data_IF_162874430193
#
_entry.id   IF_162874430193
#
_cell.length_a   1.000
_cell.length_b   1.000
_cell.length_c   1.000
_cell.angle_alpha   90.00
_cell.angle_beta   90.00
_cell.angle_gamma   90.00
#
_symmetry.space_group_name_H-M   'P 1'
#
loop_
_entity.id
_entity.type
_entity.pdbx_description
1 polymer ?
#
# COMPACT_ATOMS: atom_id res chain seq x y z
N UNK A 1 -16.10 6.24 -21.91
CA UNK A 1 -17.22 5.27 -22.67
C UNK A 1 -18.78 5.43 -22.52
N UNK A 2 -19.05 5.69 -21.52
CA UNK A 2 -21.11 5.87 -21.19
C UNK A 2 -21.13 6.91 -21.63
N UNK A 3 -20.46 8.17 -21.58
CA UNK A 3 -20.80 9.75 -22.49
C UNK A 3 -21.09 9.95 -23.41
N UNK A 4 -22.51 9.41 -24.01
CA UNK A 4 -23.26 9.47 -25.60
C UNK A 4 -22.89 10.97 -25.87
N UNK A 5 -22.60 11.94 -25.26
CA UNK A 5 -23.40 13.23 -25.54
C UNK A 5 -21.55 14.06 -25.61
N UNK A 6 -20.80 13.45 -25.20
CA UNK A 6 -19.40 13.64 -25.78
C UNK A 6 -18.66 14.19 -27.24
N UNK A 7 -18.14 15.06 -27.35
CA UNK A 7 -17.51 15.44 -28.76
C UNK A 7 -16.75 13.61 -29.45
N UNK A 8 -15.68 13.05 -28.54
CA UNK A 8 -15.63 12.15 -28.63
C UNK A 8 -16.08 10.64 -29.25
N UNK A 9 -17.14 10.87 -28.26
CA UNK A 9 -17.86 9.94 -28.72
C UNK A 9 -18.57 9.79 -30.19
N UNK A 10 -19.17 10.95 -30.19
CA UNK A 10 -19.76 11.44 -31.73
C UNK A 10 -18.69 11.14 -32.40
N UNK A 11 -17.96 11.81 -32.55
CA UNK A 11 -16.57 11.26 -33.40
C UNK A 11 -16.65 9.76 -34.16
N UNK A 12 -16.48 8.97 -32.81
CA UNK A 12 -16.30 7.87 -33.02
C UNK A 12 -17.13 6.93 -33.42
N UNK A 13 -18.53 7.15 -33.16
CA UNK A 13 -19.98 7.12 -33.73
C UNK A 13 -20.15 7.38 -35.31
N UNK A 14 -19.08 8.26 -35.89
CA UNK A 14 -19.30 8.52 -36.88
C UNK A 14 -18.33 7.40 -38.09
N UNK A 15 -17.17 6.62 -37.35
CA UNK A 15 -16.43 6.47 -38.11
C UNK A 15 -17.59 4.64 -38.28
N UNK A 16 -16.41 4.52 -39.50
CA UNK A 16 -17.04 2.74 -39.81
C UNK A 16 -16.28 1.94 -38.53
N UNK A 17 -17.16 0.96 -37.50
CA UNK A 17 -16.00 0.23 -36.62
C UNK A 17 -15.06 -0.82 -37.32
N UNK A 18 -14.52 -0.73 -36.56
CA UNK A 18 -12.88 -1.64 -37.27
C UNK A 18 -12.16 -1.15 -38.58
N UNK A 19 -12.39 0.20 -38.71
CA UNK A 19 -11.46 1.07 -39.84
C UNK A 19 -10.41 1.67 -38.94
N UNK A 20 -9.35 1.89 -39.79
CA UNK A 20 -8.22 2.50 -39.24
C UNK A 20 -8.51 3.77 -38.80
N UNK A 21 -9.39 4.38 -39.19
CA UNK A 21 -9.81 6.24 -38.60
C UNK A 21 -10.80 5.59 -36.85
N UNK A 22 -11.86 4.61 -37.31
CA UNK A 22 -11.86 4.12 -35.94
C UNK A 22 -11.07 3.31 -35.08
N UNK A 23 -10.22 3.01 -34.92
CA UNK A 23 -9.29 2.15 -34.17
C UNK A 23 -8.57 3.39 -33.37
N UNK A 24 -7.83 4.52 -34.53
CA UNK A 24 -6.97 5.76 -33.73
C UNK A 24 -7.39 6.44 -32.92
N UNK A 25 -9.35 6.40 -33.31
CA UNK A 25 -10.27 7.46 -32.52
C UNK A 25 -10.30 7.03 -31.09
N UNK A 26 -10.64 5.69 -30.99
CA UNK A 26 -10.86 4.62 -30.08
C UNK A 26 -9.45 4.52 -29.00
N UNK A 27 -8.40 4.56 -29.96
CA UNK A 27 -6.69 4.71 -28.99
C UNK A 27 -6.72 6.03 -28.54
N UNK A 28 -6.96 7.04 -29.07
CA UNK A 28 -6.66 7.92 -28.63
C UNK A 28 -7.73 8.80 -27.62
N UNK A 29 -9.18 7.99 -27.43
CA UNK A 29 -9.82 8.44 -26.32
C UNK A 29 -9.54 7.29 -25.29
N UNK A 30 -8.94 6.00 -25.32
CA UNK A 30 -8.48 5.44 -24.37
C UNK A 30 -6.53 6.11 -24.17
N UNK A 31 -6.13 6.82 -24.97
CA UNK A 31 -5.08 7.26 -24.14
C UNK A 31 -5.44 8.23 -23.21
N UNK A 32 -6.22 9.20 -23.51
CA UNK A 32 -6.93 10.10 -23.08
C UNK A 32 -7.21 10.13 -21.31
N UNK A 33 -7.98 8.49 -21.22
CA UNK A 33 -9.06 8.29 -19.98
C UNK A 33 -7.63 7.43 -19.32
N UNK A 34 -6.78 7.09 -19.80
CA UNK A 34 -5.45 6.89 -18.71
C UNK A 34 -4.84 7.72 -18.15
N UNK A 35 -4.60 8.54 -19.34
CA UNK A 35 -3.35 9.84 -18.70
C UNK A 35 -3.97 10.08 -17.36
N UNK A 36 -5.64 10.32 -17.45
CA UNK A 36 -6.18 11.23 -16.73
C UNK A 36 -6.53 10.48 -15.58
N UNK A 37 -6.69 9.42 -15.73
CA UNK A 37 -6.22 8.38 -14.42
C UNK A 37 -5.13 7.86 -13.85
N UNK A 38 -4.08 7.99 -14.44
CA UNK A 38 -2.78 7.95 -14.13
C UNK A 38 -2.16 9.53 -13.07
N UNK A 39 -2.51 10.48 -13.89
CA UNK A 39 -2.55 11.43 -13.12
C UNK A 39 -3.27 11.73 -11.88
N UNK A 40 -4.21 11.44 -11.50
CA UNK A 40 -5.16 11.31 -10.39
C UNK A 40 -4.76 10.38 -9.77
N UNK A 41 -3.85 9.37 -9.95
CA UNK A 41 -3.13 8.26 -9.07
C UNK A 41 -1.95 9.05 -8.39
N UNK A 42 -1.25 9.94 -8.94
CA UNK A 42 -0.55 10.82 -8.79
C UNK A 42 -0.29 12.09 -7.98
N UNK A 43 -1.34 12.35 -8.02
CA UNK A 43 -2.05 13.48 -7.42
C UNK A 43 -2.52 13.20 -6.08
N UNK A 44 -3.12 12.12 -5.92
CA UNK A 44 -3.55 11.12 -4.95
C UNK A 44 -2.34 11.07 -3.58
N UNK A 45 -1.58 10.69 -4.74
CA UNK A 45 -0.53 9.60 -3.57
C UNK A 45 0.55 10.79 -3.30
N UNK A 46 0.88 12.23 -4.22
CA UNK A 46 1.34 13.11 -3.55
C UNK A 46 0.94 14.09 -2.17
N UNK A 47 -0.38 13.98 -2.28
CA UNK A 47 -1.22 14.27 -1.36
C UNK A 47 -1.89 13.84 -0.46
N UNK A 48 -1.47 12.42 -0.34
CA UNK A 48 -1.71 11.59 0.67
C UNK A 48 -0.39 11.72 1.55
N UNK A 49 0.87 11.69 0.71
CA UNK A 49 2.29 11.83 1.43
C UNK A 49 2.75 13.60 1.68
N UNK A 50 1.93 14.40 1.76
CA UNK A 50 1.98 15.67 1.55
C UNK A 50 0.99 16.11 3.33
N UNK A 51 -0.10 15.06 3.45
CA UNK A 51 -1.19 15.82 4.28
C UNK A 51 0.35 14.82 5.43
N UNK A 52 0.79 13.49 5.49
CA UNK A 52 1.09 12.91 6.86
C UNK A 52 2.72 13.94 6.88
N UNK A 53 3.32 14.64 6.50
CA UNK A 53 4.62 15.31 6.47
C UNK A 53 3.98 16.50 7.01
N UNK A 54 2.75 17.18 6.69
CA UNK A 54 2.39 18.55 7.14
C UNK A 54 1.67 17.71 8.48
N UNK A 55 0.88 16.64 8.60
CA UNK A 55 0.56 16.21 10.16
C UNK A 55 2.13 16.24 11.23
N UNK A 56 3.17 15.62 10.81
CA UNK A 56 4.41 15.73 11.28
C UNK A 56 4.97 17.01 11.90
N UNK A 57 4.94 17.84 10.81
CA UNK A 57 5.04 19.25 10.80
C UNK A 57 4.53 20.16 12.07
N UNK A 58 2.87 19.74 11.92
CA UNK A 58 2.03 20.36 13.03
C UNK A 58 2.08 19.94 14.54
N UNK A 59 2.96 18.30 14.67
CA UNK A 59 2.84 17.83 15.98
C UNK A 59 3.56 18.90 16.99
N UNK A 60 3.32 19.14 18.26
CA UNK A 60 3.90 19.98 19.39
C UNK A 60 4.79 19.48 19.91
N UNK A 61 5.01 17.84 19.88
CA UNK A 61 5.92 17.18 20.38
C UNK A 61 7.42 17.64 20.51
N UNK A 62 7.57 18.32 19.33
CA UNK A 62 9.36 18.63 18.78
C UNK A 62 9.72 19.81 18.69
N UNK A 63 10.78 20.42 18.75
CA UNK A 63 11.07 21.93 18.83
C UNK A 63 11.43 22.37 17.66
N UNK A 64 10.31 23.66 17.60
CA UNK A 64 9.46 24.04 15.66
C UNK A 64 10.96 25.14 16.18
N UNK A 65 12.03 25.48 16.64
CA UNK A 65 13.10 26.58 16.27
C UNK A 65 13.60 25.63 15.04
N UNK A 66 13.48 24.20 14.88
CA UNK A 66 14.17 23.64 13.45
C UNK A 66 12.57 23.50 12.54
N UNK A 67 12.65 23.40 11.30
CA UNK A 67 12.26 22.88 10.21
C UNK A 67 12.09 21.51 10.70
N UNK A 68 11.47 20.55 9.99
CA UNK A 68 10.85 19.06 10.15
C UNK A 68 12.53 18.53 9.31
N UNK A 69 12.59 18.90 8.44
CA UNK A 69 13.76 18.61 7.71
C UNK A 69 15.02 18.34 8.67
N UNK A 70 15.56 19.16 9.40
CA UNK A 70 16.57 19.72 10.36
C UNK A 70 16.18 18.71 11.68
N UNK A 71 15.24 18.75 12.36
CA UNK A 71 14.74 17.95 13.23
C UNK A 71 14.50 16.23 12.73
N UNK A 72 14.13 15.71 11.83
CA UNK A 72 14.58 14.58 11.83
C UNK A 72 15.75 14.16 11.38
N UNK A 73 16.62 15.06 10.62
CA UNK A 73 18.13 14.45 10.39
C UNK A 73 18.78 14.23 11.64
N UNK A 74 18.11 15.15 12.88
CA UNK A 74 19.17 15.34 14.45
C UNK A 74 18.61 14.05 14.82
N UNK A 75 17.20 13.86 14.36
CA UNK A 75 16.81 12.08 15.29
C UNK A 75 17.60 11.30 14.43
N UNK A 76 18.04 10.96 12.95
CA UNK A 76 18.56 10.06 12.65
C UNK A 76 20.40 9.92 13.19
N UNK A 77 20.61 11.15 13.90
CA UNK A 77 21.76 11.11 14.08
C UNK A 77 21.89 10.61 16.05
N UNK A 78 20.54 11.18 16.80
CA UNK A 78 20.48 11.02 18.20
C UNK A 78 19.81 9.67 18.38
N UNK A 79 19.07 9.00 17.71
CA UNK A 79 18.75 7.72 18.00
C UNK A 79 19.22 6.55 18.03
N UNK A 80 20.17 5.85 17.12
CA UNK A 80 21.27 5.03 17.19
C UNK A 80 21.47 5.11 18.47
N UNK A 81 21.94 5.45 19.42
CA UNK A 81 23.38 6.42 20.33
C UNK A 81 22.03 6.06 21.66
N UNK A 82 21.05 6.47 21.20
CA UNK A 82 19.21 6.03 22.51
C UNK A 82 19.84 5.38 23.92
N UNK A 83 20.33 4.24 23.20
CA UNK A 83 20.59 2.49 24.32
C UNK A 83 22.12 2.65 24.95
N UNK A 84 23.48 3.43 23.57
CA UNK A 84 24.48 3.58 24.36
C UNK A 84 24.80 3.52 25.69
N UNK A 85 24.06 4.59 26.75
CA UNK A 85 24.08 4.20 28.16
C UNK A 85 23.92 3.25 29.01
N UNK A 86 23.41 2.64 28.08
CA UNK A 86 22.99 1.24 28.84
C UNK A 86 23.83 0.11 28.42
N UNK A 87 24.70 0.05 27.45
CA UNK A 87 25.69 -1.23 27.13
C UNK A 87 26.05 -2.02 28.17
N UNK A 88 26.70 -1.43 29.22
CA UNK A 88 26.98 -1.99 30.21
C UNK A 88 25.88 -3.54 31.04
N UNK A 89 24.79 -3.06 30.81
CA UNK A 89 23.92 -4.22 30.59
C UNK A 89 23.76 -5.30 29.97
N UNK A 90 23.95 -4.80 28.29
CA UNK A 90 24.14 -6.04 27.54
C UNK A 90 24.57 -7.41 27.97
N UNK A 91 24.15 -8.63 27.57
CA UNK A 91 24.38 -9.82 27.61
C UNK A 91 24.01 -10.86 26.57
N UNK A 92 25.19 -11.73 26.51
CA UNK A 92 24.76 -13.04 24.88
C UNK A 92 22.99 -13.25 25.59
N UNK A 93 22.12 -13.20 24.43
CA UNK A 93 20.98 -14.08 24.31
C UNK A 93 21.16 -15.39 24.47
N UNK A 94 20.73 -16.21 24.95
CA UNK A 94 20.85 -17.39 25.26
C UNK A 94 19.74 -18.17 25.21
N UNK A 95 19.92 -19.04 24.49
CA UNK A 95 18.25 -20.04 24.35
C UNK A 95 18.10 -20.82 25.99
N UNK A 96 16.64 -21.97 25.67
CA UNK A 96 16.11 -22.59 26.86
C UNK A 96 17.04 -23.63 27.46
N UNK A 97 18.30 -23.92 26.25
CA UNK A 97 19.29 -25.11 26.88
C UNK A 97 20.66 -24.19 27.09
N UNK A 98 20.69 -23.38 27.14
CA UNK A 98 22.16 -22.24 27.18
C UNK A 98 23.04 -22.14 26.22
N UNK A 99 22.42 -22.26 25.05
CA UNK A 99 23.46 -21.85 24.10
C UNK A 99 23.30 -20.65 23.50
N UNK A 100 24.03 -19.74 23.27
CA UNK A 100 24.29 -18.67 22.84
C UNK A 100 23.51 -18.19 21.35
N UNK A 101 22.84 -17.90 21.56
CA UNK A 101 21.25 -17.45 19.96
C UNK A 101 22.54 -16.91 19.22
N UNK A 102 22.21 -17.10 17.71
CA UNK A 102 22.77 -16.34 16.79
C UNK A 102 21.62 -15.89 15.65
N UNK A 103 21.61 -14.63 14.87
CA UNK A 103 20.78 -14.22 14.40
C UNK A 103 20.63 -14.58 12.45
N UNK A 104 20.31 -14.78 11.52
CA UNK A 104 20.17 -15.54 10.48
C UNK A 104 21.97 -15.34 9.48
N UNK A 105 22.67 -14.17 10.11
CA UNK A 105 23.84 -14.29 9.50
C UNK A 105 24.93 -14.67 10.42
N UNK A 106 24.59 -15.69 11.53
CA UNK A 106 25.62 -15.84 12.58
C UNK A 106 25.80 -15.23 13.39
N UNK A 107 25.54 -14.18 13.68
CA UNK A 107 25.74 -13.25 14.37
C UNK A 107 25.28 -13.26 15.73
N UNK A 108 26.17 -12.86 16.61
CA UNK A 108 25.37 -13.15 18.55
C UNK A 108 24.22 -12.03 18.56
N UNK A 109 23.31 -12.54 18.99
CA UNK A 109 22.00 -11.93 19.59
C UNK A 109 22.54 -11.24 20.89
N UNK A 110 22.81 -10.02 21.08
CA UNK A 110 22.16 -9.46 22.95
C UNK A 110 21.13 -9.34 22.74
N UNK A 111 20.40 -8.98 24.42
CA UNK A 111 19.42 -8.49 24.99
C UNK A 111 20.45 -8.09 26.41
N UNK A 112 19.66 -7.27 27.34
CA UNK A 112 19.24 -6.14 27.81
C UNK A 112 19.26 -6.74 29.70
N UNK A 113 19.95 -7.01 30.45
CA UNK A 113 19.89 -7.27 31.51
C UNK A 113 18.69 -6.72 32.77
N UNK A 114 17.71 -6.85 32.02
CA UNK A 114 16.82 -5.82 32.87
C UNK A 114 16.44 -6.35 34.77
N UNK A 115 16.99 -7.43 34.99
CA UNK A 115 17.24 -7.64 36.26
C UNK A 115 17.95 -6.92 36.90
N UNK A 116 19.33 -7.01 36.24
CA UNK A 116 20.53 -6.22 36.97
C UNK A 116 20.39 -4.28 36.79
N UNK A 117 19.31 -4.19 35.84
CA UNK A 117 18.74 -2.32 35.99
C UNK A 117 18.11 -2.27 37.23
N UNK A 118 17.48 -3.41 37.05
CA UNK A 118 16.26 -2.98 38.52
C UNK A 118 17.27 -2.63 39.72
N UNK A 119 17.88 -3.74 39.89
CA UNK A 119 18.70 -3.30 41.11
C UNK A 119 19.39 -2.25 41.39
N UNK A 120 20.26 -2.14 39.90
CA UNK A 120 20.53 -0.66 40.09
C UNK A 120 19.82 0.48 39.63
N UNK A 121 18.41 0.36 39.75
CA UNK A 121 17.25 1.68 39.56
C UNK A 121 17.43 2.33 38.36
N UNK A 122 17.76 2.10 37.08
CA UNK A 122 18.07 2.63 35.90
C UNK A 122 16.40 1.95 35.26
N UNK A 123 16.06 0.73 35.40
CA UNK A 123 15.19 0.02 34.50
C UNK A 123 14.20 0.74 34.06
N UNK A 124 13.28 1.46 34.72
CA UNK A 124 12.68 2.82 34.42
C UNK A 124 12.84 4.01 33.29
N UNK A 125 14.16 3.99 33.60
CA UNK A 125 14.73 5.45 32.75
C UNK A 125 15.48 4.52 31.25
N UNK A 126 15.19 3.36 31.65
CA UNK A 126 15.38 2.44 30.11
C UNK A 126 14.55 1.88 29.42
N UNK A 127 13.68 1.76 29.82
CA UNK A 127 12.32 1.49 29.33
C UNK A 127 11.67 2.93 28.74
N UNK A 128 11.82 3.80 29.66
CA UNK A 128 11.64 5.51 28.81
C UNK A 128 12.23 5.59 27.67
N UNK A 129 14.04 5.13 27.51
CA UNK A 129 14.92 5.45 26.79
C UNK A 129 14.13 4.70 25.11
N UNK A 130 14.05 3.07 25.66
CA UNK A 130 13.87 2.01 24.70
C UNK A 130 11.99 2.34 23.69
N UNK A 131 11.49 2.99 24.59
CA UNK A 131 9.97 4.22 24.09
C UNK A 131 10.26 5.23 23.28
N UNK A 132 11.73 5.62 23.63
CA UNK A 132 11.74 7.32 22.86
C UNK A 132 12.16 7.09 21.55
N UNK A 133 13.54 5.57 21.75
CA UNK A 133 14.06 5.31 20.32
C UNK A 133 12.94 4.62 19.51
N UNK A 134 12.07 3.97 19.62
CA UNK A 134 11.36 3.58 18.87
C UNK A 134 9.98 4.31 18.71
N UNK A 135 9.93 5.68 19.06
CA UNK A 135 8.87 6.60 18.40
C UNK A 135 9.69 6.98 17.55
N UNK A 136 11.04 7.91 17.72
CA UNK A 136 11.59 8.22 17.04
C UNK A 136 11.78 7.50 15.43
N UNK A 137 12.13 5.99 15.84
CA UNK A 137 12.27 5.30 14.78
C UNK A 137 11.40 5.43 13.55
N UNK A 138 9.67 5.47 14.19
CA UNK A 138 8.85 5.56 13.84
C UNK A 138 8.68 7.13 13.11
N UNK A 139 8.92 8.00 13.28
CA UNK A 139 8.99 9.37 13.25
C UNK A 139 9.66 9.03 11.69
N UNK A 140 10.94 9.03 11.73
CA UNK A 140 12.12 8.90 11.19
C UNK A 140 11.51 8.21 9.54
N UNK A 141 11.05 6.74 10.40
CA UNK A 141 10.32 6.01 9.08
C UNK A 141 9.36 6.89 7.89
N UNK A 142 7.81 7.48 8.91
CA UNK A 142 7.04 7.97 8.19
C UNK A 142 7.45 8.97 7.37
N UNK A 143 8.06 10.00 7.75
CA UNK A 143 8.79 10.92 6.93
C UNK A 143 9.53 10.07 5.65
N UNK A 144 10.87 9.32 5.98
CA UNK A 144 11.36 8.80 4.69
C UNK A 144 10.74 8.25 3.56
N UNK A 145 9.25 7.53 4.18
CA UNK A 145 8.76 7.28 2.92
C UNK A 145 7.96 8.16 2.45
N UNK A 146 7.26 9.06 3.23
CA UNK A 146 6.45 10.44 2.61
C UNK A 146 7.33 10.88 1.67
N UNK A 147 8.19 11.50 2.15
CA UNK A 147 9.48 12.45 1.39
C UNK A 147 9.75 11.53 0.55
N UNK A 148 9.82 10.07 -0.04
CA UNK A 148 10.11 9.14 -1.06
C UNK A 148 8.98 9.82 -1.98
N UNK A 149 7.89 9.36 -1.76
CA UNK A 149 6.42 9.54 -2.35
C UNK A 149 6.50 10.79 -3.06
N UNK A 150 6.85 11.78 -2.32
CA UNK A 150 6.71 13.60 -2.95
C UNK A 150 8.01 13.62 -4.16
N UNK A 151 9.21 12.63 -3.93
CA UNK A 151 10.52 12.67 -4.33
C UNK A 151 9.93 12.21 -6.66
N UNK A 152 9.01 10.86 -6.08
CA UNK A 152 8.82 10.19 -6.99
C UNK A 152 7.67 10.79 -8.14
N UNK A 153 7.14 11.39 -7.26
CA UNK A 153 5.46 11.91 -7.74
C UNK A 153 5.40 13.50 -8.02
N UNK A 154 6.48 13.97 -7.97
CA UNK A 154 6.46 15.70 -8.18
C UNK A 154 6.21 15.73 -9.74
N UNK A 155 7.52 15.22 -10.28
CA UNK A 155 7.29 15.41 -11.81
C UNK A 155 6.27 15.16 -12.69
N UNK A 156 4.98 14.48 -11.79
CA UNK A 156 3.87 13.95 -12.96
C UNK A 156 3.08 14.77 -12.18
N UNK A 157 2.60 15.39 -11.16
CA UNK A 157 2.08 16.58 -10.99
C UNK A 157 1.84 18.01 -11.01
N UNK A 158 1.01 18.88 -10.97
CA UNK A 158 1.23 20.29 -11.28
C UNK A 158 0.72 20.64 -9.93
N UNK A 159 1.82 21.35 -9.16
CA UNK A 159 1.63 22.03 -7.52
C UNK A 159 0.55 23.04 -7.82
N UNK A 160 -0.34 22.95 -6.72
CA UNK A 160 -1.15 24.63 -6.62
C UNK A 160 -0.41 25.54 -5.63
N UNK A 161 -1.15 26.67 -5.36
CA UNK A 161 -0.86 27.73 -4.80
C UNK A 161 -0.70 27.10 -3.54
N UNK A 162 -1.84 26.01 -2.76
CA UNK A 162 -1.59 25.59 -1.36
C UNK A 162 -0.82 24.82 -1.22
N UNK A 163 0.28 24.09 -1.86
CA UNK A 163 1.20 23.72 -1.85
C UNK A 163 0.65 21.94 -2.56
N UNK A 164 -0.83 21.87 -2.66
CA UNK A 164 -1.19 20.43 -3.23
C UNK A 164 -0.70 19.94 -4.49
N UNK A 165 -1.18 19.06 -4.95
CA UNK A 165 -1.20 18.38 -6.70
C UNK A 165 -2.36 18.62 -6.80
N UNK A 166 -2.70 18.79 -7.76
CA UNK A 166 -3.82 18.47 -9.01
C UNK A 166 -3.01 17.73 -10.32
N UNK A 167 -4.40 16.89 -10.22
CA UNK A 167 -4.09 16.11 -11.36
C UNK A 167 -3.77 16.68 -12.89
N UNK A 168 -2.86 16.13 -13.92
CA UNK A 168 -2.13 17.07 -14.80
C UNK A 168 -2.24 15.89 -16.24
N UNK A 169 -3.48 15.58 -16.87
CA UNK A 169 -3.24 14.81 -17.36
C UNK A 169 -2.40 15.08 -18.97
N UNK A 170 -2.12 16.34 -19.14
CA UNK A 170 -1.32 17.01 -20.05
C UNK A 170 0.33 17.10 -19.64
N UNK A 171 0.60 16.54 -18.87
CA UNK A 171 1.22 16.37 -18.01
C UNK A 171 2.91 15.32 -18.77
N UNK A 172 3.57 16.09 -19.64
CA UNK A 172 5.10 15.15 -20.62
C UNK A 172 5.24 13.71 -19.71
N UNK A 173 5.09 13.77 -18.48
CA UNK A 173 5.54 12.84 -18.11
C UNK A 173 4.82 11.43 -17.70
N UNK A 174 3.16 11.96 -17.50
CA UNK A 174 2.19 10.97 -17.28
C UNK A 174 1.82 10.41 -18.67
N UNK A 175 2.03 11.65 -19.82
CA UNK A 175 1.78 10.91 -21.57
C UNK A 175 2.70 9.90 -21.69
N UNK A 176 3.91 10.39 -21.20
CA UNK A 176 5.00 9.06 -21.44
C UNK A 176 4.92 8.02 -20.66
N UNK A 177 4.58 8.08 -19.85
CA UNK A 177 4.38 6.50 -18.84
C UNK A 177 3.25 5.57 -19.75
N UNK A 178 2.21 6.48 -19.92
CA UNK A 178 0.45 6.21 -20.92
C UNK A 178 1.33 5.64 -21.93
N UNK A 179 2.29 5.82 -22.90
CA UNK A 179 2.48 5.85 -24.04
C UNK A 179 3.50 4.68 -24.13
N UNK A 180 4.36 4.36 -23.03
CA UNK A 180 4.98 2.98 -22.79
C UNK A 180 4.31 1.57 -22.78
N UNK A 181 3.65 2.47 -21.59
CA UNK A 181 2.45 0.97 -20.98
C UNK A 181 1.53 0.90 -22.03
N UNK A 182 1.26 1.72 -23.25
CA UNK A 182 0.31 1.11 -24.30
C UNK A 182 1.28 0.01 -25.22
N UNK A 183 2.60 0.68 -25.21
CA UNK A 183 3.69 -0.17 -26.39
C UNK A 183 4.22 -1.02 -25.72
N UNK A 184 3.86 -1.04 -24.35
CA UNK A 184 4.11 -2.65 -23.63
C UNK A 184 2.72 -3.94 -23.70
N UNK A 185 1.88 -2.92 -23.86
CA UNK A 185 0.65 -3.56 -24.14
C UNK A 185 0.36 -4.80 -25.42
N UNK A 186 0.64 -3.62 -26.54
CA UNK A 186 0.68 -3.92 -27.82
C UNK A 186 1.56 -4.97 -28.22
N UNK A 187 3.15 -4.81 -27.56
CA UNK A 187 3.89 -5.71 -27.93
C UNK A 187 3.87 -6.58 -26.91
N UNK A 188 3.22 -7.30 -26.24
CA UNK A 188 2.47 -8.45 -25.72
C UNK A 188 1.32 -9.08 -26.69
N UNK A 189 0.18 -8.55 -26.32
CA UNK A 189 -0.73 -8.38 -27.57
C UNK A 189 -0.24 -9.12 -29.05
N UNK A 190 0.78 -8.34 -29.01
CA UNK A 190 1.42 -8.92 -30.42
C UNK A 190 2.19 -10.27 -30.74
N UNK A 191 2.91 -10.64 -29.19
CA UNK A 191 3.85 -11.53 -29.42
C UNK A 191 2.67 -12.96 -28.76
N UNK A 192 1.31 -12.81 -27.99
CA UNK A 192 0.66 -13.45 -27.95
C UNK A 192 -0.49 -13.78 -29.38
N UNK A 193 -0.44 -13.34 -30.09
CA UNK A 193 -1.31 -13.56 -31.37
C UNK A 193 -0.19 -14.31 -32.26
N UNK A 194 1.68 -13.86 -32.62
CA UNK A 194 2.49 -14.67 -33.02
C UNK A 194 2.43 -15.86 -33.11
N UNK A 195 2.42 -16.09 -30.92
CA UNK A 195 2.16 -17.67 -30.46
C UNK A 195 1.22 -18.48 -30.96
N UNK A 196 -0.08 -18.26 -30.82
CA UNK A 196 -0.77 -18.62 -31.97
C UNK A 196 -1.03 -18.93 -33.22
N UNK A 197 -0.87 -18.06 -33.95
CA UNK A 197 -0.64 -17.99 -35.50
C UNK A 197 0.63 -19.28 -35.73
N UNK A 198 1.46 -18.68 -34.70
CA UNK A 198 2.65 -20.34 -34.70
C UNK A 198 1.98 -22.15 -34.87
N UNK A 199 1.17 -21.98 -33.11
CA UNK A 199 0.31 -23.15 -32.73
C UNK A 199 -0.50 -23.43 -34.08
N UNK A 200 -1.28 -22.70 -34.31
CA UNK A 200 -1.98 -22.89 -35.53
C UNK A 200 -1.47 -23.50 -37.18
N UNK A 201 -0.19 -23.25 -37.05
CA UNK A 201 0.27 -23.38 -38.44
C UNK A 201 1.10 -24.73 -38.12
N UNK A 202 1.29 -24.90 -36.77
CA UNK A 202 1.93 -26.75 -36.68
C UNK A 202 0.58 -27.67 -36.90
N UNK A 203 -0.28 -27.00 -36.85
CA UNK A 203 -1.59 -27.92 -36.37
C UNK A 203 -1.95 -28.15 -38.10
N UNK A 204 -1.00 -28.10 -39.18
CA UNK A 204 -1.00 -28.43 -40.84
C UNK A 204 -0.46 -29.52 -41.01
N UNK A 205 -0.52 -30.54 -40.20
CA UNK A 205 -0.32 -31.36 -40.95
C UNK A 205 -1.53 -32.48 -41.22
N UNK A 206 -1.56 -31.96 -42.78
CA UNK A 206 -2.66 -32.83 -43.99
C UNK A 206 -3.90 -32.22 -43.48
N UNK A 207 -4.38 -31.11 -44.39
CA UNK A 207 -5.52 -30.69 -44.44
C UNK A 207 -5.89 -31.06 -46.13
N UNK A 208 -6.92 -32.16 -45.88
CA UNK A 208 -7.95 -32.47 -46.87
C UNK A 208 -9.08 -31.42 -46.09
N UNK A 209 -9.47 -30.38 -47.48
CA UNK A 209 -10.95 -29.27 -47.83
C UNK A 209 -11.84 -29.01 -46.78
N UNK A 210 -11.74 -27.67 -46.37
CA UNK A 210 -13.14 -27.57 -46.29
C UNK A 210 -13.44 -28.01 -44.75
N UNK A 211 -13.26 -26.81 -43.41
CA UNK A 211 -14.11 -27.14 -42.85
C UNK A 211 -13.47 -26.07 -41.30
N UNK A 212 -14.22 -24.95 -40.75
CA UNK A 212 -13.57 -24.68 -39.83
C UNK A 212 -13.00 -25.64 -38.61
N UNK A 213 -11.93 -25.15 -38.27
CA UNK A 213 -11.16 -26.38 -37.10
C UNK A 213 -11.89 -25.62 -35.78
N UNK A 214 -12.38 -26.89 -34.96
CA UNK A 214 -13.43 -26.32 -34.03
C UNK A 214 -11.92 -26.60 -33.00
N UNK A 215 -11.28 -25.26 -32.45
CA UNK A 215 -10.52 -25.26 -31.19
C UNK A 215 -11.62 -25.65 -30.16
N UNK A 216 -10.80 -26.62 -29.46
CA UNK A 216 -11.44 -27.19 -28.32
C UNK A 216 -11.00 -25.96 -27.60
N UNK A 217 -11.82 -25.02 -26.67
CA UNK A 217 -11.31 -24.05 -25.53
C UNK A 217 -10.19 -25.09 -24.27
N UNK A 218 -9.32 -24.77 -23.84
CA UNK A 218 -8.78 -25.23 -22.94
C UNK A 218 -8.56 -24.96 -21.26
N UNK A 219 -8.83 -25.37 -20.53
CA UNK A 219 -9.01 -25.00 -19.11
C UNK A 219 -7.98 -24.21 -19.07
N UNK A 220 -7.13 -23.15 -18.08
CA UNK A 220 -6.40 -22.88 -17.76
C UNK A 220 -5.63 -23.70 -16.80
N UNK A 221 -4.53 -23.29 -16.54
CA UNK A 221 -3.81 -24.12 -15.72
C UNK A 221 -3.07 -23.76 -14.76
N UNK A 222 -2.54 -23.62 -13.33
CA UNK A 222 -1.52 -23.19 -12.89
C UNK A 222 -1.19 -23.84 -12.04
N UNK A 223 0.30 -23.94 -11.12
CA UNK A 223 0.90 -24.59 -10.07
C UNK A 223 1.63 -24.15 -8.96
N UNK A 224 0.86 -23.88 -8.07
CA UNK A 224 1.11 -23.56 -6.54
C UNK A 224 1.47 -24.37 -6.10
N UNK A 225 2.71 -23.94 -5.40
CA UNK A 225 3.82 -24.95 -4.67
C UNK A 225 3.57 -26.85 -4.48
N UNK A 226 4.01 -26.83 -6.22
CA UNK A 226 3.91 -28.45 -6.32
C UNK A 226 2.75 -29.00 -6.69
N UNK A 227 1.30 -27.78 -6.24
CA UNK A 227 -0.10 -28.39 -6.45
C UNK A 227 -0.57 -27.65 -7.74
N UNK A 228 -1.09 -28.42 -8.85
CA UNK A 228 -1.87 -27.94 -10.13
C UNK A 228 -3.35 -27.76 -9.71
N UNK A 229 -3.42 -26.34 -10.24
CA UNK A 229 -4.93 -26.23 -10.37
C UNK A 229 -5.31 -25.54 -11.77
N UNK A 230 -6.38 -26.30 -11.93
CA UNK A 230 -7.28 -26.07 -13.67
C UNK A 230 -8.58 -25.27 -13.30
N UNK A 231 -8.61 -24.57 -13.79
CA UNK A 231 -10.20 -23.30 -13.92
C UNK A 231 -10.44 -23.54 -15.18
N UNK A 232 -11.74 -22.83 -15.80
CA UNK A 232 -12.33 -22.66 -16.98
C UNK A 232 -12.19 -21.11 -17.23
N UNK A 233 -11.57 -20.22 -16.46
CA UNK A 233 -11.46 -18.90 -16.62
C UNK A 233 -9.73 -19.01 -15.86
N UNK A 234 -9.59 -17.75 -16.16
CA UNK A 234 -7.54 -17.21 -15.67
C UNK A 234 -8.14 -16.83 -14.32
N UNK A 235 -8.93 -16.62 -13.53
CA UNK A 235 -9.25 -16.34 -12.28
C UNK A 235 -9.33 -17.66 -11.01
N UNK A 236 -8.12 -17.19 -10.64
CA UNK A 236 -8.14 -18.79 -9.38
C UNK A 236 -8.46 -17.71 -8.00
N UNK A 237 -8.90 -18.25 -6.74
CA UNK A 237 -9.17 -18.04 -5.69
C UNK A 237 -8.82 -19.08 -4.86
N UNK A 238 -7.48 -19.17 -4.09
CA UNK A 238 -7.07 -20.49 -3.17
C UNK A 238 -6.53 -19.46 -2.21
N UNK A 239 -7.47 -19.93 -0.48
CA UNK A 239 -7.13 -19.79 0.57
C UNK A 239 -7.10 -18.21 0.56
N UNK A 240 -7.84 -17.75 0.37
CA UNK A 240 -7.91 -16.20 0.15
C UNK A 240 -7.29 -15.50 -0.70
N UNK A 241 -6.07 -16.35 -1.82
CA UNK A 241 -5.50 -15.44 -2.80
C UNK A 241 -6.22 -15.41 -3.75
N UNK A 242 -6.09 -14.28 -4.71
CA UNK A 242 -6.59 -14.20 -5.78
C UNK A 242 -5.86 -14.01 -7.12
N UNK A 243 -5.88 -14.99 -8.04
CA UNK A 243 -4.46 -14.72 -9.00
C UNK A 243 -5.47 -14.78 -9.88
N UNK A 244 -5.22 -13.56 -11.09
CA UNK A 244 -5.63 -13.80 -12.36
C UNK A 244 -4.16 -14.56 -13.48
N UNK A 245 -4.56 -15.32 -14.06
CA UNK A 245 -2.87 -16.11 -14.73
C UNK A 245 -3.56 -15.13 -16.24
N UNK A 246 -2.32 -14.11 -16.38
CA UNK A 246 -2.48 -13.46 -17.74
C UNK A 246 -1.41 -13.79 -18.40
N UNK A 247 -0.30 -15.03 -18.18
CA UNK A 247 0.58 -15.26 -18.69
C UNK A 247 0.98 -16.58 -18.87
N UNK A 248 1.19 -16.97 -19.81
CA UNK A 248 2.09 -18.67 -19.38
C UNK A 248 4.10 -18.31 -19.14
N UNK A 249 4.34 -18.42 -17.51
CA UNK A 249 6.09 -18.43 -17.15
C UNK A 249 6.65 -19.63 -17.76
N UNK A 250 6.01 -20.33 -18.34
CA UNK A 250 7.37 -21.06 -19.47
C UNK A 250 7.90 -21.71 -17.72
N UNK A 251 9.56 -21.78 -18.11
CA UNK A 251 9.96 -22.30 -16.74
C UNK A 251 10.21 -21.62 -15.78
N UNK A 252 10.19 -20.02 -15.95
CA UNK A 252 10.31 -19.26 -14.87
C UNK A 252 9.51 -19.55 -13.96
N UNK A 253 10.11 -19.44 -12.73
CA UNK A 253 9.06 -19.27 -11.18
C UNK A 253 8.62 -17.83 -10.65
N UNK A 254 7.74 -17.50 -10.51
CA UNK A 254 6.83 -16.55 -9.75
C UNK A 254 6.51 -16.71 -8.46
N UNK A 255 7.82 -15.96 -7.32
CA UNK A 255 7.63 -16.03 -5.66
C UNK A 255 6.51 -14.79 -5.20
N UNK A 256 5.18 -15.39 -5.04
CA UNK A 256 4.53 -14.71 -4.34
C UNK A 256 5.09 -14.43 -2.43
N UNK A 257 5.24 -13.13 -2.42
CA UNK A 257 5.75 -13.02 -0.65
C UNK A 257 3.85 -11.70 -0.60
N UNK A 258 3.70 -13.07 1.02
CA UNK A 258 2.69 -12.48 1.98
C UNK A 258 3.44 -11.88 2.39
N UNK A 259 3.39 -10.70 3.16
CA UNK A 259 4.03 -9.64 4.41
C UNK A 259 2.60 -9.52 5.11
N UNK A 260 2.64 -10.17 6.30
CA UNK A 260 1.62 -9.36 7.15
C UNK A 260 1.50 -8.16 6.92
N UNK A 261 0.48 -7.43 7.27
CA UNK A 261 0.41 -5.91 7.29
C UNK A 261 0.25 -5.48 8.69
N UNK A 262 1.20 -5.20 9.19
CA UNK A 262 1.67 -4.83 10.60
C UNK A 262 1.14 -3.60 11.36
N UNK A 263 1.06 -2.73 9.96
CA UNK A 263 0.89 -1.25 10.00
C UNK A 263 -0.47 -1.27 9.82
N UNK A 264 -1.58 -2.08 9.57
CA UNK A 264 -2.86 -2.11 9.42
C UNK A 264 -3.13 -2.36 10.78
N UNK A 265 -2.74 -3.87 11.38
CA UNK A 265 -2.99 -4.65 12.82
C UNK A 265 -2.84 -3.13 13.82
N UNK A 266 -1.46 -2.51 13.55
CA UNK A 266 -1.21 -1.52 14.64
C UNK A 266 -2.28 -0.81 14.25
N UNK A 267 -2.73 0.26 13.01
CA UNK A 267 -3.81 1.23 13.38
C UNK A 267 -5.13 0.80 13.83
N UNK A 268 -5.93 -0.58 13.66
CA UNK A 268 -6.52 -0.93 14.00
C UNK A 268 -6.85 -1.25 15.90
N UNK A 269 -5.68 -1.82 16.22
CA UNK A 269 -5.34 -1.66 17.73
C UNK A 269 -5.13 -0.20 18.14
N UNK A 270 -4.56 0.85 17.70
CA UNK A 270 -5.00 2.26 17.91
C UNK A 270 -6.14 2.46 17.58
N UNK A 271 -6.67 2.51 16.49
CA UNK A 271 -8.31 3.23 16.91
C UNK A 271 -8.80 2.68 17.63
N UNK A 272 -9.15 0.73 18.22
CA UNK A 272 -9.90 0.29 19.32
C UNK A 272 -9.50 1.11 20.79
N UNK A 273 -8.16 1.12 21.03
CA UNK A 273 -7.66 2.13 22.19
C UNK A 273 -7.88 3.14 22.59
N UNK A 274 -8.25 3.85 20.87
CA UNK A 274 -8.80 5.49 21.04
C UNK A 274 -10.43 5.26 21.38
N UNK A 275 -11.19 4.21 21.16
CA UNK A 275 -12.16 4.40 20.93
C UNK A 275 -12.95 3.97 22.24
N UNK A 276 -11.77 2.61 22.98
CA UNK A 276 -12.05 2.48 24.91
C UNK A 276 -11.81 3.19 25.49
N UNK A 277 -11.02 4.45 25.27
CA UNK A 277 -10.41 5.46 26.15
C UNK A 277 -11.61 6.68 25.63
N UNK A 278 -12.22 7.14 25.07
CA UNK A 278 -12.97 7.97 24.28
C UNK A 278 -14.75 7.13 25.16
N UNK A 279 -15.06 6.03 25.12
CA UNK A 279 -15.85 5.35 26.00
C UNK A 279 -15.81 5.87 27.21
N UNK A 280 -14.75 5.20 28.14
CA UNK A 280 -14.24 5.60 29.80
C UNK A 280 -14.59 7.10 29.75
N UNK A 281 -14.17 8.08 28.93
CA UNK A 281 -14.40 9.44 29.26
C UNK A 281 -15.73 9.80 29.26
N UNK A 282 -16.46 8.98 28.19
CA UNK A 282 -17.68 9.29 28.32
C UNK A 282 -18.59 8.95 29.19
N UNK A 283 -18.49 7.52 29.82
CA UNK A 283 -19.11 6.84 31.24
C UNK A 283 -18.37 8.09 32.55
N UNK A 284 -17.49 8.19 32.39
CA UNK A 284 -17.13 9.27 33.42
C UNK A 284 -17.48 10.44 33.33
N UNK A 285 -17.59 11.40 32.76
CA UNK A 285 -18.49 12.46 31.86
C UNK A 285 -19.77 11.78 32.84
N UNK A 286 -20.46 11.29 32.06
CA UNK A 286 -21.62 11.05 32.50
C UNK A 286 -22.44 10.53 34.18
N UNK A 287 -21.23 10.00 34.71
CA UNK A 287 -21.07 9.45 35.57
C UNK A 287 -20.75 10.70 36.91
N UNK A 288 -19.99 11.31 36.37
CA UNK A 288 -19.86 13.15 37.06
C UNK A 288 -20.71 14.24 36.65
N UNK A 289 -21.57 13.84 36.03
CA UNK A 289 -22.33 14.42 35.10
C UNK A 289 -23.27 15.44 36.57
N UNK A 290 -23.02 16.77 37.01
CA UNK A 290 -24.06 17.37 37.75
C UNK A 290 -25.04 16.89 37.69
N UNK A 291 -26.18 16.67 38.85
CA UNK A 291 -27.56 16.97 39.04
C UNK A 291 -28.18 17.75 38.08
N UNK A 292 -29.19 17.72 37.01
CA UNK A 292 -29.24 18.90 36.39
C UNK A 292 -30.75 19.70 37.74
N UNK A 293 -30.67 20.72 37.84
CA UNK A 293 -31.49 21.49 39.02
C UNK A 293 -32.76 21.51 38.29
N UNK A 294 -33.65 20.84 39.07
CA UNK A 294 -35.09 21.07 38.50
C UNK A 294 -35.61 19.40 37.86
N UNK A 295 -34.99 18.47 37.52
CA UNK A 295 -35.39 17.21 37.46
C UNK A 295 -34.54 16.21 38.40
N UNK A 296 -36.38 15.73 39.12
CA UNK A 296 -36.02 15.17 40.24
C UNK A 296 -36.40 13.68 39.56
N UNK A 297 -35.95 12.57 40.42
CA UNK A 297 -36.48 11.15 39.46
C UNK A 297 -37.92 11.18 39.58
N UNK A 298 -38.82 10.82 38.90
CA UNK A 298 -40.32 10.46 39.10
C UNK A 298 -40.47 9.68 40.29
N UNK A 299 -40.94 10.05 41.11
CA UNK A 299 -41.50 9.66 42.56
C UNK A 299 -42.76 8.01 42.24
N UNK A 300 -42.67 6.97 42.99
CA UNK A 300 -43.58 6.15 42.94
C UNK A 300 -44.37 6.12 42.17
N UNK A 301 -45.17 7.37 42.76
CA UNK A 301 -47.09 7.21 42.26
C UNK A 301 -46.50 8.15 40.85
N UNK A 302 -45.62 9.08 40.43
CA UNK A 302 -45.73 9.76 39.15
C UNK A 302 -45.11 8.35 38.18
N UNK A 303 -44.60 7.19 38.80
CA UNK A 303 -44.72 6.22 37.85
C UNK A 303 -45.76 5.12 37.78
N UNK A 304 -46.70 5.36 38.55
CA UNK A 304 -47.66 4.45 38.33
C UNK A 304 -49.14 5.01 37.95
N UNK A 305 -49.31 6.32 37.62
CA UNK A 305 -49.49 7.13 36.57
C UNK A 305 -49.73 7.19 35.08
#
# INVERSE_FOLDING_TARGET
VNDTDSAEYKRLAALTEGSDAYNTELEGMYTKITAKDTAKSYADKYNAAKDKLDALAADDTWDHSLTLDEYVAKLKTETPDILNAYDKYKKEKVDSEGNTVKDSDGKVVYEYDTEAMEKDGVKDEYEAAVKKKASNESLIKVYDDNSKVIRDTKDYVTIGDDGKAVADASNANVLQEVSDTNADRQAKAKALLDSKIAMASNVTGSASSSGAVRITGQDSEIELNGATFTNNSNNYSINGLTIEAMEVTGNDEVTITTNTDVDGIYDMIKGFLKDYNDLVKSVDVAYNAASSKGYEPLTSDEKDA
#
